data_IF_609481676246
#
_entry.id   IF_609481676246
#
_cell.length_a   1.000
_cell.length_b   1.000
_cell.length_c   1.000
_cell.angle_alpha   90.00
_cell.angle_beta   90.00
_cell.angle_gamma   90.00
#
_symmetry.space_group_name_H-M   'P 1'
#
loop_
_entity.id
_entity.type
_entity.pdbx_description
1 polymer ?
#
# COMPACT_ATOMS: atom_id res chain seq x y z
N UNK A 1 -10.25 -5.67 9.54
CA UNK A 1 -9.06 -4.54 10.13
C UNK A 1 -8.32 -4.16 8.96
N UNK A 2 -7.83 -2.76 8.87
CA UNK A 2 -7.30 -1.69 8.02
C UNK A 2 -6.21 -1.02 8.53
N UNK A 3 -5.42 -0.83 7.46
CA UNK A 3 -4.08 0.16 7.78
C UNK A 3 -4.62 1.89 7.82
N UNK A 4 -4.86 2.24 8.93
CA UNK A 4 -5.19 3.52 9.38
C UNK A 4 -4.49 5.09 8.95
N UNK A 5 -2.94 4.45 8.69
CA UNK A 5 -1.98 5.55 8.09
C UNK A 5 -0.81 4.68 7.91
N UNK A 6 -0.14 5.43 6.51
CA UNK A 6 0.89 4.71 6.12
C UNK A 6 2.05 5.83 5.70
N UNK A 7 3.26 5.22 6.55
CA UNK A 7 4.22 6.77 6.17
C UNK A 7 5.59 5.86 5.42
N UNK A 8 5.39 6.18 4.31
CA UNK A 8 6.51 5.45 3.56
C UNK A 8 8.00 6.04 3.38
N UNK A 9 9.04 5.37 3.21
CA UNK A 9 10.53 5.88 3.95
C UNK A 9 11.84 4.83 3.80
N UNK A 10 12.38 5.32 3.49
CA UNK A 10 13.92 4.42 4.04
C UNK A 10 14.70 4.43 4.74
N UNK A 11 14.41 3.52 5.59
CA UNK A 11 15.40 3.24 7.44
C UNK A 11 16.09 1.78 7.34
N UNK A 12 17.15 1.92 6.07
CA UNK A 12 17.75 0.46 5.98
C UNK A 12 16.77 -0.65 4.79
N UNK A 13 16.27 -1.34 6.19
CA UNK A 13 15.07 -2.70 4.95
C UNK A 13 13.82 -1.66 5.57
N UNK A 14 13.77 -1.25 6.23
CA UNK A 14 12.63 -0.55 6.68
C UNK A 14 12.37 0.27 5.61
N UNK A 15 10.60 -0.48 5.01
CA UNK A 15 10.15 0.84 3.73
C UNK A 15 8.68 1.57 4.35
N UNK A 16 8.33 1.27 5.07
CA UNK A 16 7.17 2.12 6.28
C UNK A 16 6.93 1.56 7.30
N UNK A 17 6.59 2.74 7.95
CA UNK A 17 5.83 2.92 9.15
C UNK A 17 4.53 2.75 8.85
N UNK A 18 3.83 1.76 9.81
CA UNK A 18 2.11 2.35 9.53
C UNK A 18 1.22 1.50 10.78
N UNK A 19 0.41 2.02 11.24
CA UNK A 19 -1.00 2.01 12.16
C UNK A 19 -1.70 1.17 11.39
N UNK A 20 -2.14 0.53 12.33
CA UNK A 20 -3.30 -1.06 12.28
C UNK A 20 -4.62 -0.27 13.04
N UNK A 21 -5.77 -0.57 12.09
CA UNK A 21 -7.06 -0.42 13.27
C UNK A 21 -8.15 -1.51 13.08
N UNK A 22 -8.00 -2.28 14.18
CA UNK A 22 -8.89 -3.15 14.25
C UNK A 22 -10.15 -2.81 14.15
N UNK A 23 -11.47 -4.42 14.18
CA UNK A 23 -13.17 -3.68 13.95
C UNK A 23 -13.01 -3.46 15.11
N UNK A 24 -12.66 -3.93 16.07
CA UNK A 24 -13.49 -3.35 17.65
C UNK A 24 -13.03 -2.08 17.81
N UNK A 25 -12.01 -0.89 16.97
CA UNK A 25 -11.78 0.13 17.05
C UNK A 25 -10.85 0.47 17.95
N UNK A 26 -9.84 -0.88 18.41
CA UNK A 26 -8.49 0.02 18.59
C UNK A 26 -7.54 -0.16 17.16
N UNK A 27 -6.80 1.37 17.60
CA UNK A 27 -5.70 1.55 16.63
C UNK A 27 -4.39 1.10 17.45
N UNK A 28 -3.42 -0.20 16.89
CA UNK A 28 -2.52 -0.36 17.01
C UNK A 28 -1.39 0.95 16.26
N UNK A 29 -0.07 1.12 17.11
CA UNK A 29 0.52 2.22 16.39
C UNK A 29 1.94 1.39 16.11
N UNK A 30 2.46 1.98 15.32
CA UNK A 30 4.64 1.28 14.86
C UNK A 30 4.59 0.29 14.75
N UNK A 31 3.70 -0.76 13.70
CA UNK A 31 4.28 -1.37 13.04
C UNK A 31 5.25 -0.88 11.66
N UNK A 32 5.99 -2.17 11.20
CA UNK A 32 7.21 -1.85 10.11
C UNK A 32 6.81 -2.62 9.33
N UNK A 33 6.76 -2.09 7.88
CA UNK A 33 7.24 -3.06 6.66
C UNK A 33 8.42 -3.06 6.61
N UNK A 34 8.98 -4.59 6.27
CA UNK A 34 10.34 -4.76 6.05
C UNK A 34 10.48 -5.53 5.34
N UNK A 35 11.91 -4.74 4.35
CA UNK A 35 12.36 -6.08 3.17
C UNK A 35 12.93 -7.25 3.53
N UNK A 36 12.68 -7.69 3.36
CA UNK A 36 13.70 -9.15 3.31
C UNK A 36 14.31 -9.85 2.63
N UNK A 37 14.78 -11.13 2.57
CA UNK A 37 15.31 -11.94 1.57
C UNK A 37 14.21 -12.38 0.53
N UNK A 38 13.08 -12.77 1.47
CA UNK A 38 12.07 -13.11 0.65
C UNK A 38 10.92 -11.81 0.54
N UNK A 39 11.16 -11.23 0.58
CA UNK A 39 10.61 -9.91 0.32
C UNK A 39 9.77 -9.46 1.22
N UNK A 40 8.71 -8.97 1.30
CA UNK A 40 8.43 -7.30 2.01
C UNK A 40 7.24 -8.38 2.96
N UNK A 41 7.47 -8.28 4.34
CA UNK A 41 6.90 -8.63 5.91
C UNK A 41 6.83 -7.65 6.84
N UNK A 42 5.34 -7.99 7.37
CA UNK A 42 5.57 -7.38 8.44
C UNK A 42 6.61 -7.52 9.86
N UNK A 43 7.13 -6.34 10.69
CA UNK A 43 7.61 -6.33 11.82
C UNK A 43 6.47 -5.73 12.76
N UNK A 44 6.55 -6.41 14.14
CA UNK A 44 5.61 -5.90 14.82
C UNK A 44 6.22 -4.24 15.46
N UNK A 45 5.27 -3.45 16.58
CA UNK A 45 5.33 -2.65 17.26
C UNK A 45 6.62 -2.62 18.16
N UNK A 46 7.56 -1.90 18.25
CA UNK A 46 8.56 -2.54 19.38
C UNK A 46 9.49 -0.98 20.11
N UNK A 47 9.63 -1.24 21.28
CA UNK A 47 10.30 -0.28 22.08
C UNK A 47 11.41 -0.36 22.45
N UNK A 48 12.56 0.36 22.69
CA UNK A 48 13.82 0.43 23.04
C UNK A 48 13.72 0.29 24.78
N UNK A 49 14.46 -0.65 25.45
CA UNK A 49 14.54 -0.89 26.89
C UNK A 49 15.48 0.06 27.27
N UNK A 50 15.85 0.30 28.06
CA UNK A 50 17.29 1.25 29.15
C UNK A 50 18.17 0.47 28.69
N UNK A 51 18.05 -0.57 28.44
CA UNK A 51 19.79 -1.78 28.22
C UNK A 51 19.72 -1.44 27.08
N UNK A 52 19.03 -0.65 25.84
CA UNK A 52 19.37 -0.62 24.59
C UNK A 52 19.22 -1.46 23.42
N UNK A 53 18.05 -2.27 24.07
CA UNK A 53 17.70 -3.44 23.20
C UNK A 53 16.37 -2.99 22.70
N UNK A 54 15.77 -3.77 21.45
CA UNK A 54 14.41 -3.35 20.80
C UNK A 54 13.54 -4.48 21.34
N UNK A 55 12.66 -4.50 22.27
CA UNK A 55 11.35 -5.51 22.20
C UNK A 55 9.93 -5.49 22.03
N UNK A 56 9.73 -6.55 21.59
CA UNK A 56 8.32 -5.91 20.59
C UNK A 56 7.24 -6.10 22.07
N UNK A 57 5.91 -4.77 21.96
CA UNK A 57 5.08 -4.27 22.59
C UNK A 57 4.42 -5.47 22.47
N UNK A 58 4.07 -5.87 21.19
CA UNK A 58 2.61 -6.64 20.71
C UNK A 58 2.93 -7.70 20.01
N UNK A 59 2.52 -9.03 20.73
CA UNK A 59 2.64 -10.55 19.82
C UNK A 59 1.34 -10.19 19.40
N UNK A 60 1.48 -11.21 17.80
CA UNK A 60 0.53 -11.61 16.78
C UNK A 60 1.15 -13.25 16.02
N UNK A 61 -0.21 -13.72 16.47
CA UNK A 61 0.46 -15.12 15.86
C UNK A 61 0.52 -15.46 14.58
N UNK A 62 1.49 -15.97 13.82
CA UNK A 62 2.13 -16.21 12.56
C UNK A 62 0.89 -16.38 11.49
N UNK A 63 -0.26 -16.78 11.45
CA UNK A 63 -1.15 -16.53 10.77
C UNK A 63 -1.73 -14.92 10.29
N UNK A 64 -2.11 -14.64 11.83
CA UNK A 64 -2.51 -12.85 11.65
C UNK A 64 -1.20 -12.29 10.99
N UNK A 65 -0.33 -12.91 11.39
CA UNK A 65 1.36 -11.84 10.54
C UNK A 65 0.89 -11.52 9.49
N UNK A 66 0.87 -12.91 8.59
CA UNK A 66 0.79 -13.26 6.97
C UNK A 66 -0.20 -12.23 6.60
N UNK A 67 -1.30 -12.47 7.81
CA UNK A 67 -2.27 -11.19 6.94
C UNK A 67 -2.13 -10.15 6.85
N UNK A 68 -1.78 -9.45 7.66
CA UNK A 68 -1.30 -8.24 7.90
C UNK A 68 0.00 -8.17 6.75
N UNK A 69 0.83 -9.11 6.61
CA UNK A 69 1.85 -8.53 5.74
C UNK A 69 1.30 -8.21 4.32
N UNK A 70 -0.14 -9.39 4.34
CA UNK A 70 -0.96 -8.80 2.65
C UNK A 70 -1.14 -7.55 2.72
N UNK A 71 -2.16 -7.11 3.71
CA UNK A 71 -2.62 -5.78 4.02
C UNK A 71 -1.77 -4.48 3.81
N UNK A 72 -0.63 -4.76 4.21
CA UNK A 72 -0.05 -3.97 4.50
C UNK A 72 1.10 -3.73 3.23
N UNK A 73 1.56 -5.01 2.62
CA UNK A 73 2.53 -4.66 0.92
C UNK A 73 0.81 -4.50 0.21
N UNK A 74 -0.29 -4.53 -0.04
CA UNK A 74 -1.11 -4.02 -1.05
C UNK A 74 -1.56 -2.38 -0.69
N UNK A 75 -1.69 -2.07 0.48
CA UNK A 75 -1.88 -0.85 0.88
C UNK A 75 -0.60 0.11 0.66
N UNK A 76 0.47 -0.61 0.85
CA UNK A 76 1.97 0.01 0.47
C UNK A 76 2.23 0.25 -1.02
N UNK A 77 1.58 -0.74 -2.08
CA UNK A 77 1.53 -0.77 -3.35
C UNK A 77 0.98 0.24 -4.20
N UNK A 78 -0.35 0.81 -3.26
CA UNK A 78 -1.32 1.78 -3.40
C UNK A 78 -0.51 2.87 -3.88
N UNK A 79 -0.63 4.10 -4.72
CA UNK A 79 -0.74 5.56 -4.43
C UNK A 79 -1.39 5.98 -3.40
N UNK A 80 -1.44 6.25 -2.18
CA UNK A 80 -2.16 7.00 -1.36
C UNK A 80 -2.67 8.55 -1.66
N UNK A 81 -2.90 9.11 -2.56
CA UNK A 81 -3.59 10.11 -2.94
C UNK A 81 -3.96 11.06 -1.69
N UNK A 82 -3.16 11.69 -1.00
CA UNK A 82 -3.96 12.28 0.38
C UNK A 82 -5.12 13.16 0.43
N UNK A 83 -5.97 12.39 0.36
CA UNK A 83 -7.70 12.87 1.16
C UNK A 83 -7.17 13.88 2.20
N UNK A 84 -7.03 15.00 2.00
CA UNK A 84 -6.58 16.11 3.41
C UNK A 84 -6.37 17.50 2.36
N UNK A 85 -7.74 17.70 2.02
CA UNK A 85 -7.64 18.94 1.64
C UNK A 85 -9.11 19.82 1.86
N UNK A 86 -9.56 20.40 2.92
CA UNK A 86 -10.80 21.01 3.20
C UNK A 86 -11.56 22.11 1.86
N UNK A 87 -12.52 21.47 1.18
CA UNK A 87 -13.35 22.11 0.67
C UNK A 87 -13.21 23.43 0.91
N UNK A 88 -12.75 24.77 0.08
CA UNK A 88 -12.53 26.05 -0.08
C UNK A 88 -13.39 26.10 -1.10
N UNK A 89 -15.02 26.57 -1.11
CA UNK A 89 -15.76 26.87 -1.45
C UNK A 89 -15.52 28.18 -2.81
N UNK A 90 -15.81 27.86 -4.28
CA UNK A 90 -15.52 29.12 -5.25
C UNK A 90 -16.52 28.41 -5.88
N UNK A 91 -17.91 29.49 -5.51
CA UNK A 91 -19.00 29.66 -6.61
C UNK A 91 -18.95 30.79 -7.41
N UNK A 92 -19.01 30.15 -8.71
CA UNK A 92 -19.09 31.46 -10.07
C UNK A 92 -18.22 31.46 -10.88
N UNK A 93 -18.20 31.14 -11.76
CA UNK A 93 -18.60 31.59 -13.21
C UNK A 93 -18.49 30.04 -14.16
N UNK A 94 -19.67 30.43 -15.33
CA UNK A 94 -20.52 29.89 -15.92
C UNK A 94 -19.59 29.61 -17.27
N UNK A 95 -19.53 28.42 -17.79
CA UNK A 95 -19.83 28.32 -19.46
C UNK A 95 -20.33 27.05 -19.86
N UNK A 96 -21.25 26.81 -20.26
CA UNK A 96 -22.36 26.36 -21.27
C UNK A 96 -21.33 26.10 -22.57
N UNK A 97 -21.32 24.65 -22.68
CA UNK A 97 -21.59 24.38 -24.23
C UNK A 97 -21.83 22.99 -24.47
N UNK A 98 -22.88 22.74 -24.44
CA UNK A 98 -23.74 20.91 -25.48
C UNK A 98 -22.63 20.34 -26.67
N UNK A 99 -22.58 19.40 -26.47
CA UNK A 99 -22.74 18.22 -26.91
C UNK A 99 -22.41 17.69 -28.46
N UNK A 100 -21.65 16.39 -28.79
CA UNK A 100 -22.34 15.50 -29.95
C UNK A 100 -21.53 14.48 -29.72
N UNK A 101 -22.23 12.96 -29.36
CA UNK A 101 -22.05 11.92 -29.88
C UNK A 101 -21.10 10.82 -30.32
N UNK A 102 -21.08 9.91 -30.24
CA UNK A 102 -21.57 8.25 -30.48
C UNK A 102 -21.04 7.60 -30.46
N UNK A 103 -21.45 6.30 -30.60
CA UNK A 103 -21.34 4.91 -30.71
C UNK A 103 -19.83 3.85 -30.01
N UNK A 104 -19.75 2.40 -30.38
CA UNK A 104 -20.51 1.34 -29.90
C UNK A 104 -19.65 0.04 -30.52
N UNK A 105 -19.41 -0.58 -29.43
CA UNK A 105 -18.99 -2.28 -29.58
C UNK A 105 -17.97 -2.73 -30.32
N UNK A 106 -17.54 -4.41 -30.13
CA UNK A 106 -16.64 -4.91 -30.13
C UNK A 106 -15.34 -5.22 -30.59
N UNK A 107 -14.49 -5.66 -30.55
CA UNK A 107 -14.41 -7.14 -30.18
C UNK A 107 -13.19 -7.25 -30.30
N UNK A 108 -12.23 -8.59 -29.71
CA UNK A 108 -11.46 -9.30 -30.24
C UNK A 108 -9.63 -8.99 -29.85
N UNK A 109 -9.03 -10.09 -29.00
CA UNK A 109 -7.55 -10.73 -29.98
C UNK A 109 -6.28 -10.08 -29.19
N UNK A 110 -5.83 -10.88 -28.38
CA UNK A 110 -4.26 -11.42 -27.92
C UNK A 110 -3.80 -10.69 -28.81
N UNK A 111 -2.19 -10.21 -28.27
CA UNK A 111 -0.96 -10.64 -29.22
C UNK A 111 0.06 -10.26 -27.96
N UNK A 112 0.45 -11.53 -27.03
CA UNK A 112 1.83 -11.30 -27.01
C UNK A 112 2.59 -11.80 -27.88
N UNK A 113 3.82 -11.29 -28.10
CA UNK A 113 4.90 -12.05 -28.92
C UNK A 113 5.75 -12.69 -28.07
N UNK A 114 5.63 -14.27 -28.55
CA UNK A 114 6.49 -15.83 -28.19
C UNK A 114 7.66 -15.44 -28.63
N UNK A 115 8.68 -15.30 -27.51
CA UNK A 115 9.87 -15.31 -27.52
C UNK A 115 10.41 -16.53 -28.23
N UNK A 116 10.78 -16.32 -29.44
CA UNK A 116 11.77 -18.02 -29.68
C UNK A 116 13.12 -17.80 -29.49
N UNK A 117 13.35 -19.00 -29.55
CA UNK A 117 14.65 -19.53 -29.01
C UNK A 117 15.99 -19.16 -29.77
N UNK A 118 15.58 -18.68 -30.95
CA UNK A 118 16.04 -17.71 -31.95
C UNK A 118 16.84 -16.61 -31.15
N UNK A 119 16.34 -15.90 -30.64
CA UNK A 119 16.87 -14.47 -30.13
C UNK A 119 17.79 -14.66 -29.47
N UNK A 120 18.54 -15.63 -28.76
CA UNK A 120 19.71 -15.65 -28.12
C UNK A 120 20.93 -15.50 -28.87
N UNK A 121 22.03 -14.41 -28.88
CA UNK A 121 22.68 -14.49 -29.31
C UNK A 121 23.90 -14.71 -28.37
N UNK A 122 24.43 -16.24 -29.00
CA UNK A 122 25.96 -16.39 -28.25
C UNK A 122 26.83 -15.88 -27.04
#
# INVERSE_FOLDING_TARGET
MKIERMNKGEWGKIKAFFDLRTDEGFVIKGFKLIHGINGLFVGNPSQKGNDGEYYDTIFAEKELKDELSQIAIDHYGQEVMPENEPFSDTSGVSNSFEQSSSSAKEDESHDTPSFTDDDIPF
#
